data_IF_056248924363
#
_entry.id   IF_056248924363
#
_cell.length_a   1.000
_cell.length_b   1.000
_cell.length_c   1.000
_cell.angle_alpha   90.00
_cell.angle_beta   90.00
_cell.angle_gamma   90.00
#
_symmetry.space_group_name_H-M   'P 1'
#
loop_
_entity.id
_entity.type
_entity.pdbx_description
1 polymer ?
#
# COMPACT_ATOMS: atom_id res chain seq x y z
N UNK A 1 -4.85 51.92 9.66
CA UNK A 1 -6.08 51.98 7.92
C UNK A 1 -7.62 52.65 8.50
N UNK A 2 -8.36 53.00 7.17
CA UNK A 2 -9.21 53.98 7.90
C UNK A 2 -10.22 52.79 7.59
N UNK A 3 -11.67 52.96 8.29
CA UNK A 3 -13.01 52.11 8.35
C UNK A 3 -13.35 52.25 6.47
N UNK A 4 -13.01 53.48 5.81
CA UNK A 4 -13.72 53.15 4.93
C UNK A 4 -12.46 52.28 3.55
N UNK A 5 -11.25 52.41 4.22
CA UNK A 5 -10.67 51.23 3.34
C UNK A 5 -10.89 49.68 3.40
N UNK A 6 -10.81 49.35 4.91
CA UNK A 6 -11.18 48.16 5.42
C UNK A 6 -12.56 47.52 4.58
N UNK A 7 -13.56 48.50 4.49
CA UNK A 7 -14.87 48.66 3.83
C UNK A 7 -15.15 47.97 2.36
N UNK A 8 -13.98 48.37 1.77
CA UNK A 8 -13.40 48.02 0.48
C UNK A 8 -12.78 46.72 0.33
N UNK A 9 -12.24 46.75 1.16
CA UNK A 9 -11.50 44.89 1.04
C UNK A 9 -12.63 43.97 1.09
N UNK A 10 -13.77 44.05 1.76
CA UNK A 10 -15.29 43.31 2.18
C UNK A 10 -15.30 42.52 0.67
N UNK A 11 -16.02 43.95 -0.56
CA UNK A 11 -16.15 43.30 -1.76
C UNK A 11 -15.58 42.17 -2.04
N UNK A 12 -14.33 42.30 -2.53
CA UNK A 12 -13.62 41.40 -3.24
C UNK A 12 -13.40 39.78 -2.74
N UNK A 13 -13.47 39.90 -1.15
CA UNK A 13 -14.01 38.78 -0.68
C UNK A 13 -15.42 38.12 -1.24
N UNK A 14 -16.38 38.95 -0.60
CA UNK A 14 -17.93 38.35 -1.10
C UNK A 14 -18.17 37.98 -2.04
N UNK A 15 -17.71 38.51 -3.11
CA UNK A 15 -17.45 38.37 -4.82
C UNK A 15 -16.82 36.56 -5.33
N UNK A 16 -15.83 37.02 -4.27
CA UNK A 16 -14.67 35.15 -4.36
C UNK A 16 -15.38 34.52 -3.73
N UNK A 17 -16.12 34.39 -2.60
CA UNK A 17 -16.80 33.39 -2.01
C UNK A 17 -18.12 33.15 -2.83
N UNK A 18 -18.50 34.00 -3.21
CA UNK A 18 -20.11 33.63 -4.12
C UNK A 18 -19.81 32.62 -5.64
N UNK A 19 -18.53 33.25 -5.98
CA UNK A 19 -17.78 32.36 -6.79
C UNK A 19 -17.48 31.03 -6.39
N UNK A 20 -16.99 30.62 -5.36
CA UNK A 20 -16.75 29.39 -5.03
C UNK A 20 -18.20 28.29 -4.73
N UNK A 21 -19.28 29.51 -4.11
CA UNK A 21 -20.52 28.85 -3.91
C UNK A 21 -21.31 28.04 -5.00
N UNK A 22 -20.94 29.38 -6.07
CA UNK A 22 -21.55 28.94 -7.35
C UNK A 22 -20.87 27.91 -8.35
N UNK A 23 -19.41 27.40 -7.92
CA UNK A 23 -18.88 26.21 -8.76
C UNK A 23 -19.00 24.87 -7.69
N UNK A 24 -19.26 25.05 -6.71
CA UNK A 24 -19.41 23.90 -5.60
C UNK A 24 -20.52 23.60 -6.03
N UNK A 25 -22.24 24.29 -5.79
CA UNK A 25 -23.43 24.24 -6.39
C UNK A 25 -23.79 23.43 -7.86
N UNK A 26 -23.09 23.82 -8.75
CA UNK A 26 -22.80 22.96 -10.35
C UNK A 26 -21.73 21.85 -10.21
N UNK A 27 -21.17 21.69 -9.02
CA UNK A 27 -20.28 20.49 -9.29
C UNK A 27 -20.85 19.14 -8.56
N UNK A 28 -21.51 19.60 -7.84
CA UNK A 28 -22.54 18.78 -6.52
C UNK A 28 -24.18 18.38 -7.80
N UNK A 29 -23.99 19.28 -8.88
CA UNK A 29 -25.41 18.75 -9.72
C UNK A 29 -24.87 17.65 -11.13
N UNK A 30 -23.64 18.09 -11.54
CA UNK A 30 -22.75 17.43 -12.41
C UNK A 30 -22.57 15.74 -11.84
N UNK A 31 -22.67 15.02 -12.87
CA UNK A 31 -23.04 13.57 -12.40
C UNK A 31 -21.24 13.26 -13.66
N UNK A 32 -21.28 14.27 -13.66
CA UNK A 32 -19.46 13.67 -14.63
C UNK A 32 -18.66 12.53 -13.44
N UNK A 33 -18.03 11.41 -13.50
CA UNK A 33 -16.84 10.63 -12.59
C UNK A 33 -15.76 11.01 -12.96
N UNK A 34 -15.35 11.75 -14.26
CA UNK A 34 -13.85 11.96 -13.74
C UNK A 34 -13.37 13.17 -13.16
N UNK A 35 -14.27 14.14 -12.38
CA UNK A 35 -14.03 15.55 -11.91
C UNK A 35 -13.36 15.57 -10.89
N UNK A 36 -11.73 16.32 -11.53
CA UNK A 36 -11.22 16.79 -10.74
C UNK A 36 -10.80 17.22 -9.53
N UNK A 37 -10.80 16.38 -8.52
CA UNK A 37 -10.09 16.04 -7.43
C UNK A 37 -9.19 17.71 -7.02
N UNK A 38 -8.61 17.84 -8.07
CA UNK A 38 -7.61 18.17 -8.25
C UNK A 38 -8.20 20.03 -7.84
N UNK A 39 -9.59 20.35 -9.28
CA UNK A 39 -9.76 21.86 -9.10
C UNK A 39 -10.54 21.91 -7.53
N UNK A 40 -11.21 20.45 -7.27
CA UNK A 40 -12.08 20.77 -5.98
C UNK A 40 -11.20 21.11 -4.65
N UNK A 41 -9.59 20.78 -4.57
CA UNK A 41 -8.71 20.73 -3.75
C UNK A 41 -8.50 22.61 -3.69
N UNK A 42 -7.94 23.04 -5.08
CA UNK A 42 -7.49 24.20 -5.48
C UNK A 42 -8.83 25.32 -4.99
N UNK A 43 -9.80 24.79 -5.39
CA UNK A 43 -10.98 25.86 -5.11
C UNK A 43 -11.26 26.30 -3.18
N UNK A 44 -11.15 25.04 -2.81
CA UNK A 44 -10.61 24.59 -1.08
C UNK A 44 -10.01 25.65 -0.62
N UNK A 45 -8.53 25.33 -1.33
CA UNK A 45 -7.33 26.47 -1.03
C UNK A 45 -7.65 28.03 -0.96
N UNK A 46 -8.52 28.49 -1.84
CA UNK A 46 -9.14 29.50 -1.90
C UNK A 46 -9.93 29.99 -0.64
N UNK A 47 -10.98 29.42 -0.68
CA UNK A 47 -11.81 29.65 0.57
C UNK A 47 -10.98 29.81 1.51
N UNK A 48 -9.80 28.69 2.18
CA UNK A 48 -9.23 29.09 3.04
C UNK A 48 -8.15 29.85 3.29
N UNK A 49 -7.30 31.17 1.96
CA UNK A 49 -6.96 32.03 1.92
C UNK A 49 -8.09 33.49 1.99
N UNK A 50 -9.49 33.20 1.80
CA UNK A 50 -10.44 34.12 1.99
C UNK A 50 -10.52 34.25 3.80
N UNK A 51 -10.92 32.91 4.27
CA UNK A 51 -11.25 32.86 5.41
C UNK A 51 -9.78 33.26 6.33
N UNK A 52 -8.60 33.62 5.98
CA UNK A 52 -7.46 33.84 6.63
C UNK A 52 -7.70 35.50 6.31
N UNK A 53 -7.92 36.09 4.92
CA UNK A 53 -8.03 37.58 4.71
C UNK A 53 -8.99 38.28 5.36
N UNK A 54 -9.94 37.50 6.05
CA UNK A 54 -11.54 37.78 6.58
C UNK A 54 -10.90 37.92 8.26
N UNK A 55 -10.27 37.21 8.66
CA UNK A 55 -9.62 37.10 10.12
C UNK A 55 -8.89 38.32 10.15
N UNK A 56 -7.70 38.81 9.04
CA UNK A 56 -6.73 39.86 8.95
C UNK A 56 -7.87 40.85 8.76
N UNK A 57 -8.57 40.77 8.70
CA UNK A 57 -9.62 42.11 8.42
C UNK A 57 -10.58 42.73 9.74
N UNK A 58 -11.35 41.47 10.16
CA UNK A 58 -11.68 41.71 11.49
C UNK A 58 -10.49 42.30 12.47
N UNK A 59 -9.47 41.54 12.61
CA UNK A 59 -8.35 42.27 13.42
C UNK A 59 -7.76 43.45 13.32
N UNK A 60 -7.97 43.78 11.75
CA UNK A 60 -7.56 45.24 11.28
C UNK A 60 -9.14 45.90 12.10
N UNK A 61 -10.62 45.61 12.06
CA UNK A 61 -11.57 46.73 12.96
C UNK A 61 -11.06 46.80 13.92
N UNK A 62 -10.75 45.79 14.73
CA UNK A 62 -10.79 45.74 16.43
C UNK A 62 -9.62 46.54 16.66
N UNK A 63 -8.64 46.79 15.94
CA UNK A 63 -7.87 47.84 16.26
C UNK A 63 -7.96 49.26 15.61
N UNK A 64 -8.68 49.71 15.09
CA UNK A 64 -9.55 51.28 15.06
C UNK A 64 -10.10 52.15 16.31
N UNK A 65 -9.67 53.38 16.05
CA UNK A 65 -9.95 53.66 17.24
C UNK A 65 -11.53 54.04 18.41
N UNK A 66 -11.48 54.07 19.73
CA UNK A 66 -12.83 53.33 19.88
C UNK A 66 -13.95 54.35 19.46
N UNK A 67 -13.44 56.07 19.22
CA UNK A 67 -14.85 56.60 18.72
C UNK A 67 -15.10 56.33 17.39
N UNK A 68 -14.69 55.48 16.67
CA UNK A 68 -15.50 54.97 15.25
C UNK A 68 -16.40 53.88 15.59
N UNK A 69 -17.35 54.57 15.27
CA UNK A 69 -19.06 53.32 15.33
C UNK A 69 -18.85 52.50 14.19
N UNK A 70 -18.18 51.09 13.92
CA UNK A 70 -18.45 50.38 13.01
C UNK A 70 -18.70 48.57 13.12
N UNK A 71 -19.74 48.94 14.50
CA UNK A 71 -20.14 48.21 15.14
C UNK A 71 -21.06 47.12 13.68
N UNK A 72 -21.79 47.54 12.94
CA UNK A 72 -22.57 47.35 11.85
C UNK A 72 -21.75 46.70 10.67
N UNK A 73 -20.80 47.45 10.64
CA UNK A 73 -19.72 46.94 9.16
C UNK A 73 -18.85 45.61 9.91
N UNK A 74 -18.77 45.34 11.55
CA UNK A 74 -17.98 43.79 11.85
C UNK A 74 -19.20 43.08 11.79
N UNK A 75 -20.16 43.20 12.33
CA UNK A 75 -21.42 42.34 12.30
C UNK A 75 -21.27 41.52 10.61
N UNK A 76 -21.69 42.70 9.99
CA UNK A 76 -21.85 41.65 8.43
C UNK A 76 -20.37 41.24 7.81
N UNK A 77 -18.99 41.17 8.49
CA UNK A 77 -17.69 40.56 8.47
C UNK A 77 -17.96 38.97 9.35
N UNK A 78 -18.81 39.26 10.22
CA UNK A 78 -18.74 38.08 11.07
C UNK A 78 -19.70 37.42 10.41
N UNK A 79 -20.91 37.61 9.96
CA UNK A 79 -21.44 36.76 9.04
C UNK A 79 -21.07 36.46 7.86
N UNK A 80 -20.35 37.42 6.86
CA UNK A 80 -19.29 36.38 5.86
C UNK A 80 -18.26 35.73 6.48
N UNK A 81 -17.85 35.73 7.55
CA UNK A 81 -16.54 34.89 8.11
C UNK A 81 -17.52 33.19 7.99
N UNK A 82 -18.46 33.64 9.37
CA UNK A 82 -19.70 32.30 8.98
C UNK A 82 -20.24 31.35 7.77
N UNK A 83 -20.21 32.51 6.89
CA UNK A 83 -20.57 32.00 5.19
C UNK A 83 -19.89 31.24 4.92
N UNK A 84 -18.02 31.32 4.96
CA UNK A 84 -17.04 30.92 4.23
C UNK A 84 -16.66 29.43 5.21
N UNK A 85 -17.01 29.81 6.32
CA UNK A 85 -16.96 28.31 7.24
C UNK A 85 -17.96 27.07 6.81
N UNK A 86 -19.09 27.79 6.69
CA UNK A 86 -19.96 26.74 6.06
C UNK A 86 -19.40 26.26 4.96
N UNK A 87 -19.34 26.96 3.67
CA UNK A 87 -18.89 26.89 2.68
C UNK A 87 -17.57 25.99 2.64
N UNK A 88 -16.61 26.16 3.42
CA UNK A 88 -15.45 24.91 3.64
C UNK A 88 -15.61 24.12 4.21
N UNK A 89 -16.40 23.90 5.06
CA UNK A 89 -17.48 22.59 5.42
C UNK A 89 -17.81 21.74 4.45
N UNK A 90 -18.96 22.96 3.48
CA UNK A 90 -19.29 21.62 2.59
C UNK A 90 -18.44 21.08 1.10
N UNK A 91 -17.23 21.98 1.08
CA UNK A 91 -15.82 21.33 0.18
C UNK A 91 -15.59 20.58 0.74
N UNK A 92 -14.88 20.87 2.14
CA UNK A 92 -14.34 19.30 2.77
C UNK A 92 -15.17 17.41 3.29
N UNK A 93 -16.41 17.81 2.99
CA UNK A 93 -17.21 17.13 3.05
C UNK A 93 -17.30 16.17 1.74
N UNK A 94 -17.17 16.91 0.34
CA UNK A 94 -17.20 16.73 -1.16
C UNK A 94 -16.21 16.06 -1.24
N UNK A 95 -14.74 16.44 -0.80
CA UNK A 95 -13.66 15.97 -1.03
C UNK A 95 -13.66 14.32 -0.07
N UNK A 96 -14.15 14.37 1.13
CA UNK A 96 -14.02 13.06 2.07
C UNK A 96 -15.24 11.69 0.90
N UNK A 97 -16.16 12.09 0.01
CA UNK A 97 -16.93 11.69 -1.12
C UNK A 97 -15.66 11.22 -1.64
N UNK A 98 -15.14 11.73 -2.34
CA UNK A 98 -14.38 11.71 -3.28
C UNK A 98 -12.71 10.47 -2.93
N UNK A 99 -12.36 10.66 -1.86
CA UNK A 99 -11.29 10.22 -1.23
C UNK A 99 -11.61 8.50 -1.14
N UNK A 100 -13.07 9.05 -0.49
CA UNK A 100 -13.79 7.21 0.13
C UNK A 100 -13.83 6.45 -1.90
N UNK A 101 -14.95 7.53 -2.76
CA UNK A 101 -15.06 6.51 -3.79
C UNK A 101 -13.72 6.34 -4.63
N UNK A 102 -12.77 6.98 -4.22
CA UNK A 102 -11.57 6.74 -5.57
C UNK A 102 -10.56 5.57 -4.60
N UNK A 103 -10.59 5.76 -3.16
CA UNK A 103 -10.29 4.58 -2.49
C UNK A 103 -10.93 3.54 -2.88
N UNK A 104 -11.85 3.14 -2.22
CA UNK A 104 -12.40 2.58 -2.88
C UNK A 104 -12.81 1.38 -4.01
N UNK A 105 -12.56 2.13 -4.90
CA UNK A 105 -12.84 1.61 -6.67
C UNK A 105 -11.23 0.76 -6.42
N UNK A 106 -10.11 1.38 -6.35
CA UNK A 106 -8.56 1.68 -6.54
C UNK A 106 -8.23 -0.15 -5.39
N UNK A 107 -9.27 -0.20 -3.69
CA UNK A 107 -8.69 -1.23 -3.25
C UNK A 107 -9.52 -2.59 -3.92
N UNK A 108 -11.05 -2.50 -4.36
CA UNK A 108 -11.55 -3.21 -5.24
C UNK A 108 -10.53 -3.97 -6.17
N UNK A 109 -9.98 -3.25 -6.62
CA UNK A 109 -9.12 -3.54 -7.75
C UNK A 109 -7.44 -4.26 -7.64
N UNK A 110 -7.31 -3.74 -6.35
CA UNK A 110 -6.28 -3.78 -5.93
C UNK A 110 -6.06 -5.46 -5.16
N UNK A 111 -6.86 -5.26 -4.55
CA UNK A 111 -7.75 -6.46 -3.82
C UNK A 111 -7.60 -7.91 -4.47
N UNK A 112 -8.73 -7.50 -5.60
CA UNK A 112 -8.59 -8.54 -6.98
C UNK A 112 -7.54 -9.34 -7.39
N UNK A 113 -6.48 -7.94 -7.88
CA UNK A 113 -5.66 -8.58 -8.36
C UNK A 113 -4.57 -9.21 -7.48
N UNK A 114 -4.51 -8.76 -5.71
CA UNK A 114 -3.78 -9.52 -5.17
C UNK A 114 -4.25 -10.64 -4.70
N UNK A 115 -5.67 -11.35 -4.83
CA UNK A 115 -6.08 -12.42 -5.08
C UNK A 115 -5.83 -13.34 -5.50
N UNK A 116 -5.90 -13.16 -6.86
CA UNK A 116 -5.32 -13.63 -7.91
C UNK A 116 -3.70 -13.79 -8.67
N UNK A 117 -3.29 -13.08 -8.04
CA UNK A 117 -1.73 -13.15 -8.04
C UNK A 117 -0.96 -14.29 -6.22
N UNK A 118 -2.07 -14.15 -5.40
CA UNK A 118 -2.15 -15.24 -4.23
C UNK A 118 -2.82 -16.85 -5.14
N UNK A 119 -3.71 -16.75 -4.98
CA UNK A 119 -4.30 -17.86 -6.03
C UNK A 119 -3.69 -18.65 -7.34
N UNK A 120 -2.70 -17.87 -8.40
CA UNK A 120 -1.85 -18.33 -9.33
C UNK A 120 -0.66 -19.09 -8.14
N UNK A 121 0.03 -18.28 -7.15
CA UNK A 121 0.98 -18.92 -6.84
C UNK A 121 0.94 -20.10 -5.66
N UNK A 122 0.13 -20.32 -5.01
CA UNK A 122 -1.03 -21.06 -4.81
C UNK A 122 -1.33 -22.36 -5.90
N UNK A 123 -0.26 -22.69 -6.55
CA UNK A 123 -0.52 -24.04 -7.11
C UNK A 123 -0.90 -24.82 -5.96
N UNK A 124 -2.11 -25.35 -6.21
CA UNK A 124 -2.64 -26.21 -5.39
C UNK A 124 -1.64 -26.92 -4.25
N UNK A 125 -1.94 -27.44 -3.69
CA UNK A 125 -1.16 -28.45 -2.64
C UNK A 125 -1.88 -29.84 -3.54
N UNK A 126 -1.34 -29.58 -4.87
CA UNK A 126 -1.43 -31.59 -5.50
C UNK A 126 -0.76 -32.01 -4.47
N UNK A 127 -1.45 -33.06 -4.04
CA UNK A 127 -1.41 -34.05 -3.26
C UNK A 127 -0.08 -34.46 -3.36
N UNK A 128 1.29 -34.38 -2.74
CA UNK A 128 2.41 -34.90 -3.52
C UNK A 128 2.27 -35.91 -3.93
N UNK A 129 2.47 -35.81 -5.27
CA UNK A 129 2.05 -36.72 -6.15
C UNK A 129 3.15 -38.23 -5.47
N UNK A 130 2.15 -39.23 -4.87
CA UNK A 130 2.90 -40.43 -4.74
C UNK A 130 3.02 -41.12 -5.78
N UNK A 131 3.71 -40.92 -6.50
CA UNK A 131 4.40 -41.67 -7.61
C UNK A 131 5.07 -43.02 -6.79
N UNK A 132 4.90 -44.16 -7.22
CA UNK A 132 5.53 -45.22 -6.83
C UNK A 132 7.02 -45.10 -6.72
N UNK A 133 7.61 -44.20 -7.54
CA UNK A 133 8.97 -43.45 -7.13
C UNK A 133 9.59 -43.12 -5.78
N UNK A 134 8.66 -41.77 -5.25
CA UNK A 134 9.08 -41.41 -4.00
C UNK A 134 9.38 -42.94 -2.75
N UNK A 135 8.75 -43.74 -2.67
CA UNK A 135 8.78 -45.03 -1.97
C UNK A 135 9.41 -45.54 -2.59
N UNK A 136 9.72 -45.97 -3.62
CA UNK A 136 11.03 -46.61 -3.99
C UNK A 136 12.29 -46.11 -3.74
N UNK A 137 12.16 -44.73 -4.11
CA UNK A 137 13.92 -44.00 -3.94
C UNK A 137 14.09 -43.64 -2.69
N UNK A 138 13.20 -43.63 -1.74
CA UNK A 138 13.42 -43.77 0.08
C UNK A 138 13.70 -45.42 0.21
N UNK A 139 13.11 -46.26 -0.26
CA UNK A 139 13.72 -47.57 0.08
C UNK A 139 14.84 -47.91 -0.51
N UNK A 140 15.51 -47.48 -1.81
CA UNK A 140 16.85 -47.36 -2.44
C UNK A 140 17.49 -47.01 -1.29
N UNK A 141 17.74 -45.53 -1.00
CA UNK A 141 18.41 -44.76 -0.19
C UNK A 141 18.99 -45.79 1.42
N UNK A 142 17.44 -46.19 1.99
CA UNK A 142 18.39 -47.00 2.92
C UNK A 142 18.64 -47.91 2.84
N UNK A 143 18.68 -48.92 1.59
CA UNK A 143 19.46 -49.94 1.41
C UNK A 143 20.43 -50.20 0.96
N UNK A 144 20.82 -48.58 0.40
CA UNK A 144 22.24 -48.20 -0.22
C UNK A 144 23.34 -47.50 0.28
N UNK A 145 22.65 -46.65 1.44
CA UNK A 145 22.73 -45.60 1.95
C UNK A 145 23.07 -45.22 3.22
N UNK A 146 23.93 -45.41 4.08
CA UNK A 146 24.05 -46.23 5.90
C UNK A 146 24.57 -45.50 6.78
N UNK A 147 24.45 -44.90 7.88
CA UNK A 147 25.66 -44.45 8.76
C UNK A 147 26.14 -45.33 9.94
N UNK A 148 27.51 -45.72 9.60
CA UNK A 148 28.48 -46.49 10.76
C UNK A 148 28.10 -45.98 12.07
N UNK A 149 28.13 -47.30 13.18
CA UNK A 149 27.94 -46.27 14.50
C UNK A 149 29.67 -45.44 14.47
N UNK A 150 30.81 -45.65 14.05
CA UNK A 150 31.80 -44.97 13.97
C UNK A 150 31.38 -43.27 13.39
N UNK A 151 30.47 -42.81 12.97
CA UNK A 151 30.15 -41.83 12.74
C UNK A 151 30.38 -41.66 10.94
N UNK A 152 30.89 -42.70 10.09
CA UNK A 152 30.96 -42.46 8.99
C UNK A 152 30.02 -43.24 7.85
N UNK A 153 29.80 -42.57 6.67
CA UNK A 153 28.76 -42.93 5.86
C UNK A 153 29.43 -44.05 4.87
N UNK A 154 28.65 -45.09 4.94
CA UNK A 154 28.79 -46.09 4.05
C UNK A 154 27.81 -46.55 2.82
N UNK A 155 28.14 -46.35 1.59
CA UNK A 155 27.75 -46.49 0.80
C UNK A 155 28.09 -47.32 -0.70
N UNK A 156 26.69 -48.38 -0.84
CA UNK A 156 26.74 -50.03 -1.51
C UNK A 156 26.00 -49.33 -2.74
N UNK A 157 26.92 -49.69 -4.01
CA UNK A 157 27.02 -49.47 -5.39
C UNK A 157 26.55 -50.95 -5.98
N UNK A 158 25.44 -50.90 -6.76
CA UNK A 158 24.92 -52.45 -6.78
C UNK A 158 26.17 -52.75 -8.42
N UNK A 159 26.25 -54.30 -8.10
CA UNK A 159 27.06 -54.85 -8.92
C UNK A 159 26.71 -55.27 -10.25
N UNK A 160 27.33 -54.85 -10.83
CA UNK A 160 26.52 -55.37 -12.54
C UNK A 160 26.35 -56.89 -12.45
N UNK A 161 24.86 -57.54 -12.83
CA UNK A 161 24.39 -58.41 -13.10
C UNK A 161 24.85 -59.71 -13.93
N UNK A 162 25.87 -58.86 -14.69
CA UNK A 162 26.91 -60.03 -15.65
C UNK A 162 28.23 -60.23 -15.17
N UNK A 163 28.57 -59.81 -13.37
CA UNK A 163 29.90 -60.71 -13.03
C UNK A 163 29.28 -61.69 -12.54
N UNK A 164 29.39 -62.24 -13.15
CA UNK A 164 28.79 -64.46 -13.02
C UNK A 164 29.92 -64.35 -11.45
N UNK A 165 29.44 -65.11 -10.44
CA UNK A 165 29.66 -65.80 -9.69
C UNK A 165 31.23 -66.49 -9.87
N UNK A 166 31.65 -66.89 -10.57
CA UNK A 166 32.73 -67.49 -11.30
C UNK A 166 33.65 -66.34 -11.82
N UNK A 167 33.65 -65.24 -11.62
CA UNK A 167 34.67 -64.27 -11.89
C UNK A 167 35.91 -64.00 -10.96
N UNK A 168 36.61 -65.16 -11.76
CA UNK A 168 38.06 -65.31 -11.04
C UNK A 168 38.92 -64.39 -10.92
N UNK A 169 38.75 -63.62 -9.62
CA UNK A 169 39.38 -62.34 -9.26
C UNK A 169 41.04 -62.60 -9.47
N UNK A 170 41.52 -63.62 -10.18
CA UNK A 170 43.43 -63.82 -9.42
C UNK A 170 43.62 -63.98 -7.85
N UNK A 171 44.33 -64.63 -8.21
CA UNK A 171 45.24 -64.60 -6.80
C UNK A 171 46.11 -63.35 -6.08
N UNK A 172 45.04 -62.72 -6.74
CA UNK A 172 45.73 -61.02 -5.92
C UNK A 172 45.44 -61.10 -4.54
N UNK A 173 44.49 -61.46 -3.77
CA UNK A 173 44.11 -61.50 -2.08
C UNK A 173 45.57 -62.22 -1.91
N UNK A 174 46.24 -62.68 -2.34
CA UNK A 174 47.50 -63.53 -1.50
C UNK A 174 48.48 -62.44 -1.26
N UNK A 175 48.90 -61.68 -1.85
CA UNK A 175 50.00 -60.66 -1.57
C UNK A 175 49.60 -59.76 -0.33
N UNK A 176 48.20 -59.46 -0.62
CA UNK A 176 48.47 -58.18 0.85
C UNK A 176 47.46 -59.15 1.60
N UNK A 177 47.40 -60.14 1.85
CA UNK A 177 47.00 -61.18 2.82
C UNK A 177 48.35 -61.20 3.52
N UNK A 178 49.78 -61.85 3.57
CA UNK A 178 50.95 -62.19 3.55
C UNK A 178 51.56 -61.31 4.28
N UNK A 179 51.32 -59.66 3.67
CA UNK A 179 51.44 -58.30 4.17
C UNK A 179 51.25 -58.02 5.33
N UNK A 180 49.95 -58.10 5.38
CA UNK A 180 48.56 -57.79 6.38
C UNK A 180 49.32 -58.63 7.71
N UNK A 181 49.86 -59.89 7.56
CA UNK A 181 50.29 -60.73 8.67
C UNK A 181 52.02 -60.77 9.11
N UNK A 182 52.76 -59.73 8.05
CA UNK A 182 53.65 -59.25 8.54
C UNK A 182 53.64 -58.19 9.86
N UNK A 183 52.85 -57.39 9.10
CA UNK A 183 53.11 -56.14 10.12
C UNK A 183 51.87 -56.20 11.09
N UNK A 184 51.48 -57.24 11.80
CA UNK A 184 50.95 -57.95 12.92
C UNK A 184 52.01 -59.13 13.53
#
# INVERSE_FOLDING_TARGET
MSLVTLIRQRGPCKKNIAKCSNFLNTFQSSNDENVDFIILNNKLSTVRQIIEELSQLKHSYFTLHDDTDHKDALDVLIDLQAETLELEGSYIEELGYFKHCFLSKGWNTLDKTLRSFWETENISEEQPIITDELPYCEKHFEKTHFRKPCGKYSISLPFKENIQENVNLGDSRSIPSKELDRLW
#
